data_IF_627611507680
#
_entry.id   IF_627611507680
#
_cell.length_a   1.000
_cell.length_b   1.000
_cell.length_c   1.000
_cell.angle_alpha   90.00
_cell.angle_beta   90.00
_cell.angle_gamma   90.00
#
_symmetry.space_group_name_H-M   'P 1'
#
loop_
_entity.id
_entity.type
_entity.pdbx_description
1 polymer ?
#
# COMPACT_ATOMS: atom_id res chain seq x y z
N UNK A 1 1.74 5.84 -17.03
CA UNK A 1 1.35 4.87 -17.01
C UNK A 1 2.47 3.99 -16.67
N UNK A 2 2.85 3.52 -14.98
CA UNK A 2 3.49 2.92 -14.37
C UNK A 2 2.90 1.82 -13.43
N UNK A 3 3.01 0.64 -13.86
CA UNK A 3 2.91 -0.78 -12.79
C UNK A 3 3.48 -2.06 -13.88
N UNK A 4 4.34 -2.99 -12.68
CA UNK A 4 5.53 -3.90 -13.40
C UNK A 4 6.16 -3.02 -14.90
N UNK A 5 6.67 -1.93 -15.00
CA UNK A 5 7.27 -1.48 -15.69
C UNK A 5 8.85 -0.82 -14.58
N UNK A 6 9.72 -1.34 -15.28
CA UNK A 6 11.32 -1.33 -14.27
C UNK A 6 11.29 -0.05 -13.44
N UNK A 7 10.63 1.16 -14.30
CA UNK A 7 10.80 2.13 -13.92
C UNK A 7 10.15 2.52 -12.29
N UNK A 8 8.78 2.00 -12.44
CA UNK A 8 8.28 1.79 -10.74
C UNK A 8 8.90 0.64 -10.12
N UNK A 9 9.51 -0.46 -10.28
CA UNK A 9 10.37 -0.86 -9.53
C UNK A 9 11.33 -0.50 -9.07
N UNK A 10 12.46 0.44 -10.13
CA UNK A 10 13.50 1.24 -9.48
C UNK A 10 12.96 2.47 -8.49
N UNK A 11 11.80 2.83 -8.77
CA UNK A 11 11.21 3.46 -7.84
C UNK A 11 11.36 3.51 -6.54
N UNK A 12 10.67 1.96 -5.85
CA UNK A 12 10.31 1.41 -4.71
C UNK A 12 11.77 0.46 -4.67
N UNK A 13 12.80 0.27 -5.66
CA UNK A 13 14.05 0.44 -4.70
C UNK A 13 14.47 1.16 -4.65
N UNK A 14 14.63 2.55 -4.83
CA UNK A 14 15.36 3.87 -4.49
C UNK A 14 14.60 4.10 -3.09
N UNK A 15 13.15 3.95 -2.99
CA UNK A 15 12.98 4.09 -1.66
C UNK A 15 13.22 3.87 -0.57
N UNK A 16 14.17 4.62 0.21
CA UNK A 16 14.80 4.35 1.46
C UNK A 16 13.48 3.79 2.77
N UNK A 17 13.66 2.90 3.19
CA UNK A 17 12.67 3.52 4.31
C UNK A 17 13.65 4.02 5.68
N UNK A 18 12.85 5.57 6.17
CA UNK A 18 13.09 6.23 6.82
C UNK A 18 13.63 6.23 8.12
N UNK A 19 13.30 4.94 8.69
CA UNK A 19 13.97 4.14 10.19
C UNK A 19 15.31 3.14 10.17
N UNK A 20 16.20 3.09 10.98
CA UNK A 20 16.83 1.95 11.29
C UNK A 20 15.92 1.31 12.34
N UNK A 21 16.85 -0.09 12.39
CA UNK A 21 16.15 -1.13 13.27
C UNK A 21 15.98 -0.47 15.06
N UNK A 22 14.75 0.20 15.28
CA UNK A 22 14.40 0.83 16.47
C UNK A 22 13.45 -0.38 17.42
N UNK A 23 13.41 -0.20 18.67
CA UNK A 23 12.85 -1.30 19.62
C UNK A 23 11.89 -1.81 19.01
N UNK A 24 10.88 -1.60 18.23
CA UNK A 24 10.16 -2.13 17.77
C UNK A 24 10.70 -3.57 16.59
N UNK A 25 11.22 -2.99 16.10
CA UNK A 25 12.31 -4.09 15.03
C UNK A 25 13.02 -5.24 15.83
N UNK A 26 13.77 -5.01 17.18
CA UNK A 26 13.90 -5.53 18.00
C UNK A 26 13.24 -6.84 18.34
N UNK A 27 11.93 -6.28 18.33
CA UNK A 27 11.28 -7.19 19.31
C UNK A 27 10.27 -8.51 17.74
N UNK A 28 10.12 -7.38 16.72
CA UNK A 28 9.84 -8.18 15.78
C UNK A 28 10.59 -9.27 15.32
N UNK A 29 11.82 -9.24 15.99
CA UNK A 29 13.06 -10.05 14.79
C UNK A 29 13.19 -11.13 16.10
N UNK A 30 13.00 -10.79 17.70
CA UNK A 30 12.96 -12.03 18.69
C UNK A 30 11.34 -13.12 18.24
N UNK A 31 10.00 -12.34 17.77
CA UNK A 31 9.39 -12.80 17.37
C UNK A 31 8.91 -13.86 16.15
N UNK A 32 10.13 -13.61 15.38
CA UNK A 32 10.43 -13.76 13.78
C UNK A 32 9.17 -13.29 13.37
N UNK A 33 8.86 -12.61 13.71
CA UNK A 33 7.70 -11.74 12.49
C UNK A 33 7.17 -11.68 11.46
N UNK A 34 6.01 -11.89 10.87
CA UNK A 34 6.10 -11.26 9.75
C UNK A 34 4.54 -10.41 9.88
N UNK A 35 4.11 -9.48 8.82
CA UNK A 35 3.19 -8.63 8.42
C UNK A 35 1.81 -9.42 8.30
N UNK A 36 0.15 -9.66 8.33
CA UNK A 36 -0.69 -9.45 8.06
C UNK A 36 -1.32 -8.21 7.80
N UNK A 37 -2.02 -8.41 6.33
CA UNK A 37 -2.34 -7.00 5.77
C UNK A 37 -3.64 -7.41 6.07
N UNK A 38 -4.72 -6.53 6.14
CA UNK A 38 -6.46 -6.21 5.82
C UNK A 38 -6.32 -5.04 5.10
N UNK A 39 -7.02 -4.86 4.17
CA UNK A 39 -7.67 -3.79 3.50
C UNK A 39 -9.32 -3.58 3.26
N UNK A 40 -9.53 -2.57 3.55
CA UNK A 40 -10.92 -1.75 3.44
C UNK A 40 -10.58 -1.10 2.15
N UNK A 41 -11.71 -1.07 1.24
CA UNK A 41 -12.11 0.00 0.82
C UNK A 41 -12.90 1.14 1.54
N UNK A 42 -11.41 2.53 1.36
CA UNK A 42 -12.68 3.48 2.18
C UNK A 42 -12.53 4.65 0.89
N UNK A 43 -14.04 4.87 0.09
CA UNK A 43 -14.22 5.69 -0.54
C UNK A 43 -14.25 7.16 0.05
N UNK A 44 -13.51 8.73 0.02
CA UNK A 44 -13.82 9.96 0.42
C UNK A 44 -15.20 10.28 -0.36
N UNK A 45 -16.49 10.56 -0.22
CA UNK A 45 -17.45 11.03 -0.75
C UNK A 45 -17.59 12.31 -1.46
N UNK A 46 -16.13 13.02 -1.40
CA UNK A 46 -15.75 13.91 -2.16
C UNK A 46 -14.91 13.79 -2.85
N UNK A 47 -14.06 12.79 -3.16
CA UNK A 47 -13.47 12.11 -4.09
C UNK A 47 -14.13 12.81 -5.61
N UNK A 48 -13.01 13.37 -6.93
CA UNK A 48 -13.43 13.00 -8.12
C UNK A 48 -14.08 12.36 -8.62
N UNK A 49 -14.70 12.49 -9.38
CA UNK A 49 -16.16 11.11 -10.35
C UNK A 49 -14.69 10.75 -11.36
N UNK A 50 -14.87 9.05 -11.28
CA UNK A 50 -14.20 8.45 -12.30
C UNK A 50 -14.74 9.03 -13.86
N UNK A 51 -13.30 9.49 -14.55
CA UNK A 51 -13.06 10.12 -15.79
C UNK A 51 -13.19 8.83 -16.91
N UNK A 52 -12.89 9.14 -18.11
CA UNK A 52 -13.34 7.79 -19.32
C UNK A 52 -11.54 7.26 -19.30
N UNK A 53 -10.90 8.00 -18.59
CA UNK A 53 -9.22 7.61 -18.75
C UNK A 53 -8.79 7.59 -17.22
N UNK A 54 -9.52 7.82 -16.17
CA UNK A 54 -8.56 7.91 -15.07
C UNK A 54 -9.92 7.83 -13.87
N UNK A 55 -9.10 7.19 -12.97
CA UNK A 55 -10.41 7.35 -11.11
C UNK A 55 -9.14 6.76 -10.67
N UNK A 56 -9.69 7.12 -9.48
CA UNK A 56 -8.89 7.13 -7.98
C UNK A 56 -9.95 6.13 -7.04
N UNK A 57 -8.96 5.44 -6.27
CA UNK A 57 -9.21 4.95 -5.20
C UNK A 57 -8.88 5.12 -4.01
N UNK A 58 -9.02 5.03 -2.71
CA UNK A 58 -9.12 4.74 -1.55
C UNK A 58 -8.87 3.65 -0.87
N UNK A 59 -7.71 3.38 0.02
CA UNK A 59 -7.86 1.96 0.94
C UNK A 59 -6.82 2.25 2.36
N UNK A 60 -7.89 1.75 3.24
CA UNK A 60 -7.48 1.97 4.47
C UNK A 60 -6.48 0.86 4.36
N UNK A 61 -5.11 0.80 4.72
CA UNK A 61 -4.22 -0.50 4.75
C UNK A 61 -4.20 -0.88 6.46
N UNK A 62 -4.45 -1.67 7.36
CA UNK A 62 -4.14 -2.39 8.78
C UNK A 62 -3.08 -3.61 8.81
N UNK A 63 -1.88 -3.09 9.01
CA UNK A 63 -0.65 -4.16 9.13
C UNK A 63 -0.87 -4.59 10.41
N UNK A 64 -0.85 -5.70 10.49
CA UNK A 64 -0.22 -6.40 12.19
C UNK A 64 0.37 -7.61 11.97
N UNK A 65 1.68 -7.18 12.50
CA UNK A 65 2.60 -7.93 13.30
C UNK A 65 2.08 -9.13 13.94
N UNK A 66 2.43 -10.42 13.21
CA UNK A 66 2.74 -11.49 13.82
C UNK A 66 3.89 -12.43 13.95
N UNK A 67 4.02 -13.03 15.13
CA UNK A 67 5.02 -13.55 15.70
C UNK A 67 4.87 -15.07 15.60
N UNK A 68 5.60 -15.61 15.14
CA UNK A 68 5.84 -17.45 14.44
C UNK A 68 5.18 -18.75 15.79
N UNK A 69 5.94 -17.76 17.25
CA UNK A 69 4.82 -18.14 18.65
C UNK A 69 3.92 -17.34 19.15
N UNK A 70 3.14 -17.13 18.00
CA UNK A 70 1.52 -16.60 18.33
C UNK A 70 1.32 -15.12 19.02
N UNK A 71 3.02 -14.74 19.13
CA UNK A 71 2.94 -13.19 19.02
C UNK A 71 1.96 -12.16 18.45
N UNK A 72 1.36 -10.78 19.07
CA UNK A 72 0.83 -10.21 18.03
C UNK A 72 0.95 -8.56 18.52
N UNK A 73 1.98 -7.98 17.44
CA UNK A 73 2.23 -6.69 17.94
C UNK A 73 0.86 -5.36 17.25
N UNK A 74 1.00 -4.17 17.71
CA UNK A 74 0.57 -3.28 17.44
C UNK A 74 0.12 -3.20 15.88
N UNK A 75 -1.19 -3.07 15.55
CA UNK A 75 -1.33 -2.72 13.87
C UNK A 75 -0.73 -1.37 13.50
N UNK A 76 -0.01 -1.03 12.90
CA UNK A 76 -0.15 0.14 11.44
C UNK A 76 -1.44 0.29 10.61
N UNK A 77 -1.99 1.68 10.74
CA UNK A 77 -2.71 1.96 9.54
C UNK A 77 -2.60 2.91 8.98
N UNK A 78 -2.51 3.06 7.76
CA UNK A 78 -2.56 3.81 7.01
C UNK A 78 -3.56 3.76 5.91
N UNK A 79 -3.33 5.08 4.98
CA UNK A 79 -4.31 5.18 3.60
C UNK A 79 -3.24 5.48 2.49
N UNK A 80 -3.86 4.15 1.96
CA UNK A 80 -3.38 4.46 0.52
C UNK A 80 -4.29 5.13 -0.35
N UNK A 81 -4.03 6.04 -1.35
CA UNK A 81 -4.31 6.47 -2.37
C UNK A 81 -4.26 5.70 -3.60
N UNK A 82 -4.74 5.38 -4.58
CA UNK A 82 -4.85 4.78 -5.75
C UNK A 82 -4.72 4.70 -7.14
N UNK A 83 -4.14 5.50 -7.81
CA UNK A 83 -4.38 5.91 -8.89
C UNK A 83 -4.75 4.83 -10.23
N UNK A 84 -5.98 4.91 -10.78
CA UNK A 84 -6.00 3.96 -11.76
C UNK A 84 -5.91 4.71 -13.39
N UNK A 85 -5.63 4.48 -14.10
CA UNK A 85 -5.70 4.60 -15.85
C UNK A 85 -5.96 3.32 -16.61
N UNK A 86 -6.93 3.68 -17.80
CA UNK A 86 -7.23 2.88 -19.01
C UNK A 86 -6.82 3.48 -20.18
N UNK A 87 -6.71 3.02 -21.10
CA UNK A 87 -6.34 3.37 -22.28
C UNK A 87 -7.61 3.88 -23.17
N UNK A 88 -8.54 2.77 -23.39
CA UNK A 88 -9.91 3.66 -23.89
C UNK A 88 -11.09 3.10 -23.14
N UNK A 89 -12.50 3.28 -23.51
CA UNK A 89 -13.44 2.50 -22.85
C UNK A 89 -13.37 1.28 -23.25
N UNK A 90 -14.05 0.69 -22.09
CA UNK A 90 -13.99 -0.98 -22.23
C UNK A 90 -12.92 -2.03 -21.79
N UNK A 91 -11.47 -1.36 -21.83
CA UNK A 91 -10.13 -1.78 -21.46
C UNK A 91 -9.98 -1.75 -19.68
N UNK A 92 -9.45 -2.98 -19.46
CA UNK A 92 -9.70 -3.33 -18.04
C UNK A 92 -8.47 -1.64 -17.53
N UNK A 93 -8.60 -1.57 -16.12
CA UNK A 93 -7.99 -0.49 -15.26
C UNK A 93 -6.74 -1.08 -15.01
N UNK A 94 -5.88 0.19 -14.75
CA UNK A 94 -4.58 -0.64 -14.56
C UNK A 94 -4.06 0.34 -13.32
N UNK A 95 -3.55 0.30 -12.02
CA UNK A 95 -2.85 0.99 -11.59
C UNK A 95 -2.03 1.57 -11.63
N UNK A 96 -1.81 3.36 -11.84
CA UNK A 96 -0.75 4.37 -12.42
C UNK A 96 0.27 4.03 -11.36
N UNK A 97 -0.23 4.63 -10.23
CA UNK A 97 0.86 5.05 -8.75
C UNK A 97 -0.09 5.06 -7.74
N UNK A 98 0.71 4.77 -6.72
CA UNK A 98 0.48 4.57 -4.81
C UNK A 98 0.83 5.31 -4.13
N UNK A 99 0.15 6.17 -3.57
CA UNK A 99 0.56 7.02 -2.84
C UNK A 99 0.18 6.72 -1.47
N UNK A 100 0.52 7.34 -0.07
CA UNK A 100 0.80 6.26 1.15
C UNK A 100 0.72 7.68 2.25
N UNK A 101 -0.19 7.93 2.51
CA UNK A 101 -0.13 9.09 4.05
C UNK A 101 -0.40 8.39 5.67
#
# INVERSE_FOLDING_TARGET
AGWLTDKYADKLRADRPQSVPGAQWQEWDKHRAYTKVGLEQTEDAAKPADADGEAWRQWTVTTTPTGRDQWSGDPLVVTAYVQLTRTADGKPWRVADVTVA
#
